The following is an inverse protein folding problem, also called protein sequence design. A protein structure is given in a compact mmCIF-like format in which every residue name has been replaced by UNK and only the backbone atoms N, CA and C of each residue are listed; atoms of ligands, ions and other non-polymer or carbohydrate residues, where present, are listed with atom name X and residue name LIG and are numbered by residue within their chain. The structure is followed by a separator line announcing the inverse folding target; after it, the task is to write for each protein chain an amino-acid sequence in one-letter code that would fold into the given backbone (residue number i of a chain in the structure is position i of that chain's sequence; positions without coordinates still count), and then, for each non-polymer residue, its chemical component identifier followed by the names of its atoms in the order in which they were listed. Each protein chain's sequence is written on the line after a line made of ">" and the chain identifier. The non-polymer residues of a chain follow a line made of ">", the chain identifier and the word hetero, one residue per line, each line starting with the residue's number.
data_IF_196245898503
#
_entry.id   IF_196245898503
#
_cell.length_a   1.000
_cell.length_b   1.000
_cell.length_c   1.000
_cell.angle_alpha   90.00
_cell.angle_beta   90.00
_cell.angle_gamma   90.00
#
_symmetry.space_group_name_H-M   'P 1'
#
loop_
_entity.id
_entity.type
_entity.pdbx_description
1 polymer ?
#
# COMPACT_ATOMS: atom_id res chain seq x y z
N UNK A 1 -7.96 3.00 -6.86
CA UNK A 1 -6.98 2.26 -7.72
C UNK A 1 -7.31 0.98 -7.66
N UNK A 2 -7.15 0.39 -9.29
CA UNK A 2 -8.01 -0.97 -10.23
C UNK A 2 -7.11 -1.65 -9.89
N UNK A 3 -6.19 -2.75 -9.33
CA UNK A 3 -4.74 -3.49 -9.37
C UNK A 3 -5.79 -4.52 -10.32
N UNK A 4 -5.21 -4.89 -11.36
CA UNK A 4 -5.38 -5.85 -12.96
C UNK A 4 -6.72 -6.47 -13.10
N UNK A 5 -7.31 -5.60 -12.86
CA UNK A 5 -9.13 -5.99 -12.83
C UNK A 5 -9.43 -6.65 -11.83
N UNK A 6 -8.87 -7.14 -10.61
CA UNK A 6 -9.41 -7.96 -9.93
C UNK A 6 -9.46 -7.66 -7.79
N UNK A 7 -8.63 -6.39 -7.86
CA UNK A 7 -8.65 -6.04 -6.34
C UNK A 7 -8.26 -4.28 -6.61
N UNK A 8 -9.45 -3.97 -5.75
CA UNK A 8 -9.89 -2.38 -5.67
C UNK A 8 -9.00 -1.82 -4.24
N UNK A 9 -8.63 -0.68 -4.35
CA UNK A 9 -7.64 0.07 -3.19
C UNK A 9 -8.88 1.30 -3.53
N UNK A 10 -9.42 1.74 -2.14
CA UNK A 10 -9.80 2.66 -1.66
C UNK A 10 -9.35 3.51 -0.47
N UNK A 11 -8.96 4.73 -0.77
CA UNK A 11 -8.46 5.95 -0.09
C UNK A 11 -9.56 6.90 0.47
N UNK A 12 -9.48 7.59 1.75
CA UNK A 12 -9.96 8.74 1.40
C UNK A 12 -9.08 9.57 2.69
N UNK A 13 -9.14 10.42 2.53
CA UNK A 13 -8.52 11.35 4.28
C UNK A 13 -8.99 12.27 4.29
N UNK A 14 -8.79 12.88 5.60
CA UNK A 14 -9.15 14.30 5.89
C UNK A 14 -8.45 14.63 6.92
N UNK A 15 -7.78 16.37 6.80
CA UNK A 15 -6.57 16.58 7.59
C UNK A 15 -6.88 18.03 8.49
N UNK A 16 -6.85 18.44 9.34
CA UNK A 16 -7.12 19.41 10.26
C UNK A 16 -6.03 19.98 11.01
N UNK A 17 -5.42 21.45 10.69
CA UNK A 17 -4.94 21.99 11.52
C UNK A 17 -5.25 22.26 12.39
N UNK A 18 -4.45 21.95 13.93
CA UNK A 18 -5.15 22.39 15.24
C UNK A 18 -4.49 23.69 15.44
N UNK A 19 -3.55 24.01 15.31
CA UNK A 19 -2.75 25.23 15.67
C UNK A 19 -1.43 25.45 14.49
N UNK A 20 -0.68 26.06 14.66
CA UNK A 20 0.31 27.33 13.60
C UNK A 20 1.43 25.84 13.08
N UNK A 21 1.63 24.69 14.73
CA UNK A 21 2.62 24.17 14.26
C UNK A 21 2.17 22.44 14.28
N UNK A 22 0.82 22.19 14.33
CA UNK A 22 0.52 20.59 14.61
C UNK A 22 -1.05 20.21 13.63
N UNK A 23 -0.89 19.29 13.48
CA UNK A 23 -2.17 19.03 12.76
C UNK A 23 -2.45 17.20 12.80
N UNK A 24 -4.18 17.43 13.13
CA UNK A 24 -4.64 15.77 13.35
C UNK A 24 -5.23 15.29 11.65
N UNK A 25 -5.03 13.97 11.29
CA UNK A 25 -5.52 13.48 10.35
C UNK A 25 -6.06 12.60 10.68
N UNK A 26 -7.05 11.83 9.79
CA UNK A 26 -8.23 10.63 10.05
C UNK A 26 -7.85 10.02 8.17
N UNK A 27 -7.95 8.93 8.67
CA UNK A 27 -7.83 8.19 6.78
C UNK A 27 -8.64 6.68 6.85
N UNK A 28 -9.14 6.58 5.89
CA UNK A 28 -9.32 5.06 5.94
C UNK A 28 -8.96 4.53 4.25
N UNK A 29 -8.88 3.27 4.67
CA UNK A 29 -8.13 2.78 3.58
C UNK A 29 -9.21 1.13 3.53
N UNK A 30 -9.56 0.83 2.35
CA UNK A 30 -10.15 -0.52 1.81
C UNK A 30 -9.36 -0.97 0.58
N UNK A 31 -8.80 -2.40 0.93
CA UNK A 31 -8.59 -3.19 0.04
C UNK A 31 -9.29 -3.97 -0.17
N UNK A 32 -9.57 -4.41 -1.07
CA UNK A 32 -10.79 -5.84 -1.74
C UNK A 32 -10.96 -6.32 -2.59
N UNK A 33 -11.20 -7.75 -3.00
CA UNK A 33 -11.24 -8.72 -3.93
C UNK A 33 -12.79 -9.11 -4.03
N UNK A 34 -13.73 -9.13 -5.27
CA UNK A 34 -15.10 -9.42 -5.26
C UNK A 34 -14.71 -10.66 -5.95
N UNK A 35 -16.31 -11.50 -6.08
CA UNK A 35 -16.49 -12.24 -7.08
C UNK A 35 -15.14 -13.34 -7.01
N UNK A 36 -15.09 -13.38 -5.99
CA UNK A 36 -14.22 -14.72 -5.48
C UNK A 36 -14.85 -16.24 -5.63
N UNK A 37 -14.63 -17.46 -6.20
CA UNK A 37 -15.66 -18.23 -6.40
C UNK A 37 -15.33 -19.34 -5.78
N UNK A 38 -16.11 -20.39 -4.74
CA UNK A 38 -16.08 -20.76 -4.19
C UNK A 38 -16.51 -21.59 -4.00
N UNK A 39 -15.37 -22.86 -4.20
CA UNK A 39 -15.34 -24.26 -5.14
C UNK A 39 -15.52 -25.15 -3.94
N UNK A 40 -16.21 -24.77 -2.69
CA UNK A 40 -16.12 -25.98 -0.98
C UNK A 40 -17.13 -27.31 -1.52
N UNK A 41 -18.30 -26.82 -2.21
CA UNK A 41 -19.80 -27.56 -2.47
C UNK A 41 -19.05 -27.96 -3.95
N UNK A 42 -18.27 -28.06 -4.79
CA UNK A 42 -17.78 -28.01 -6.25
C UNK A 42 -18.09 -29.91 -6.36
N UNK A 43 -17.91 -30.60 -5.35
CA UNK A 43 -17.99 -32.28 -5.51
C UNK A 43 -18.93 -32.53 -4.81
N UNK A 44 -20.27 -33.28 -4.72
CA UNK A 44 -20.89 -33.96 -4.29
C UNK A 44 -20.60 -35.43 -3.39
N UNK A 45 -21.16 -35.53 -2.50
CA UNK A 45 -21.22 -37.08 -2.10
C UNK A 45 -20.99 -38.22 -2.67
N UNK A 46 -21.12 -38.46 -3.77
CA UNK A 46 -21.05 -39.31 -4.90
C UNK A 46 -20.24 -39.15 -5.63
N UNK A 47 -19.08 -37.86 -5.49
CA UNK A 47 -18.20 -37.52 -6.11
C UNK A 47 -18.01 -37.03 -7.58
N UNK A 48 -19.89 -36.41 -8.20
CA UNK A 48 -19.75 -36.31 -8.82
C UNK A 48 -19.10 -34.24 -9.45
N UNK A 49 -18.74 -34.23 -9.83
CA UNK A 49 -18.48 -32.51 -10.34
C UNK A 49 -20.00 -31.61 -10.24
N UNK A 50 -20.41 -30.44 -9.67
CA UNK A 50 -21.15 -29.87 -9.88
C UNK A 50 -21.27 -28.49 -9.95
N UNK A 51 -20.80 -27.91 -11.15
CA UNK A 51 -20.46 -26.25 -11.51
C UNK A 51 -21.86 -25.17 -10.68
N UNK A 52 -23.08 -25.64 -10.70
CA UNK A 52 -24.24 -24.94 -10.25
C UNK A 52 -24.10 -24.68 -9.12
N UNK A 53 -22.82 -25.31 -7.81
CA UNK A 53 -22.70 -24.85 -6.58
C UNK A 53 -21.90 -24.46 -6.40
N UNK A 54 -21.72 -23.43 -7.74
CA UNK A 54 -20.34 -22.54 -7.14
C UNK A 54 -20.89 -21.39 -7.39
N UNK A 55 -20.65 -20.75 -5.42
CA UNK A 55 -20.94 -19.57 -4.95
C UNK A 55 -19.99 -18.76 -5.00
N UNK A 56 -20.19 -17.89 -4.64
CA UNK A 56 -19.16 -16.33 -4.54
C UNK A 56 -18.93 -15.46 -3.62
N UNK A 57 -17.78 -14.81 -2.86
CA UNK A 57 -17.79 -14.31 -1.54
C UNK A 57 -16.66 -13.54 -2.23
N UNK A 58 -16.63 -12.11 -1.23
CA UNK A 58 -15.73 -10.95 -0.99
C UNK A 58 -14.56 -10.94 -0.10
N UNK A 59 -13.35 -10.77 -0.16
CA UNK A 59 -12.39 -10.56 0.79
C UNK A 59 -12.29 -9.29 0.53
N UNK A 60 -12.23 -8.39 1.83
CA UNK A 60 -12.15 -7.14 2.38
C UNK A 60 -10.94 -6.21 3.76
N UNK A 61 -10.03 -5.85 3.00
CA UNK A 61 -8.95 -5.12 4.58
C UNK A 61 -9.53 -3.57 4.46
N UNK A 62 -10.00 -3.40 5.82
CA UNK A 62 -10.49 -2.20 6.02
C UNK A 62 -9.17 -1.20 6.93
N UNK A 63 -8.97 -0.62 7.40
CA UNK A 63 -7.66 0.19 7.91
C UNK A 63 -8.40 1.75 7.88
N UNK A 64 -8.52 1.92 9.36
CA UNK A 64 -8.88 3.34 10.00
C UNK A 64 -7.42 3.71 10.77
N UNK A 65 -6.95 4.81 10.70
CA UNK A 65 -5.57 5.66 10.26
C UNK A 65 -5.97 6.93 11.30
N UNK A 66 -5.67 7.05 12.64
CA UNK A 66 -5.73 8.27 13.24
C UNK A 66 -4.04 8.85 13.17
N UNK A 67 -3.71 10.27 12.82
CA UNK A 67 -2.69 10.66 12.42
C UNK A 67 -2.68 12.21 13.43
N UNK A 68 -1.24 12.09 13.77
CA UNK A 68 -1.07 13.30 14.76
C UNK A 68 0.62 13.57 14.25
N UNK A 69 0.67 15.20 13.96
CA UNK A 69 2.27 15.75 13.34
C UNK A 69 2.08 17.14 13.77
N UNK A 70 3.25 17.14 14.02
CA UNK A 70 4.07 18.86 14.80
C UNK A 70 5.17 19.05 14.25
N UNK A 71 5.32 20.28 13.90
CA UNK A 71 6.45 21.01 13.80
C UNK A 71 7.12 21.20 15.11
N UNK A 72 8.49 20.62 15.56
CA UNK A 72 9.21 20.77 16.71
C UNK A 72 10.28 22.41 16.51
N UNK A 73 10.90 22.14 15.41
CA UNK A 73 10.85 23.80 14.98
C UNK A 73 11.01 24.24 13.91
N UNK A 74 11.29 24.50 12.86
CA UNK A 74 11.93 25.35 11.81
C UNK A 74 12.08 24.57 10.82
N UNK A 75 13.05 23.46 11.06
CA UNK A 75 13.77 22.16 10.10
C UNK A 75 12.91 20.92 10.96
N UNK A 76 12.74 20.76 11.79
CA UNK A 76 12.27 19.33 12.14
C UNK A 76 10.41 18.95 11.96
N UNK A 77 10.13 18.16 11.78
CA UNK A 77 8.43 17.23 11.89
C UNK A 77 8.62 16.43 12.42
N UNK A 78 7.88 15.48 13.52
CA UNK A 78 7.34 14.65 13.65
C UNK A 78 6.07 14.18 13.79
N UNK A 79 5.79 13.04 13.87
CA UNK A 79 4.32 12.31 13.29
C UNK A 79 4.41 11.00 14.01
N UNK A 80 3.46 10.56 13.99
CA UNK A 80 2.70 9.27 14.49
C UNK A 80 1.37 9.30 14.02
N UNK A 81 0.83 7.96 13.86
CA UNK A 81 -0.08 7.32 13.42
C UNK A 81 -0.28 5.81 14.00
N UNK A 82 -1.92 5.87 14.72
CA UNK A 82 -2.13 4.67 15.37
C UNK A 82 -3.53 3.77 13.92
N UNK A 83 -3.12 2.56 14.08
CA UNK A 83 -4.26 1.72 12.85
C UNK A 83 -4.79 1.21 13.44
N UNK A 84 -6.42 1.04 13.32
CA UNK A 84 -7.69 -0.14 13.29
C UNK A 84 -7.59 -0.98 11.93
N UNK A 85 -6.76 -2.09 12.43
CA UNK A 85 -7.43 -3.18 10.83
C UNK A 85 -8.79 -3.97 11.00
N UNK A 86 -9.44 -3.89 9.89
CA UNK A 86 -10.64 -4.91 10.36
C UNK A 86 -10.62 -5.82 8.45
N UNK A 87 -10.25 -7.02 9.26
CA UNK A 87 -10.09 -7.83 7.92
C UNK A 87 -11.43 -9.13 7.68
N UNK A 88 -11.67 -9.31 6.31
CA UNK A 88 -12.98 -10.56 6.31
C UNK A 88 -12.46 -11.32 4.83
N UNK A 89 -12.91 -12.47 5.28
CA UNK A 89 -12.80 -13.26 3.84
C UNK A 89 -14.02 -13.95 3.65
N UNK A 90 -15.63 -13.84 3.04
CA UNK A 90 -16.55 -14.21 2.98
C UNK A 90 -17.32 -14.03 4.48
N UNK A 91 -17.74 -15.01 5.34
CA UNK A 91 -18.48 -15.04 6.33
C UNK A 91 -17.89 -16.01 7.41
N UNK A 92 -16.89 -16.71 6.41
CA UNK A 92 -16.25 -17.65 7.60
C UNK A 92 -14.52 -17.75 7.87
N UNK A 93 -13.78 -16.14 7.82
CA UNK A 93 -12.75 -15.92 8.22
C UNK A 93 -13.05 -14.03 8.08
N UNK A 94 -12.63 -13.74 9.52
CA UNK A 94 -12.47 -12.12 10.12
C UNK A 94 -10.94 -12.01 11.02
N UNK A 95 -10.75 -10.96 11.11
CA UNK A 95 -9.70 -10.69 12.12
C UNK A 95 -9.80 -8.90 12.03
N UNK A 96 -9.28 -8.77 13.48
CA UNK A 96 -9.25 -7.52 13.98
C UNK A 96 -7.38 -6.90 13.95
N UNK A 97 -7.02 -6.04 13.85
CA UNK A 97 -5.24 -5.53 13.92
C UNK A 97 -5.60 -4.08 14.50
N UNK A 98 -4.37 -3.91 15.00
CA UNK A 98 -3.86 -3.05 15.68
C UNK A 98 -2.12 -2.58 15.30
N UNK A 99 -1.85 -1.56 14.82
CA UNK A 99 -0.37 -1.12 14.64
C UNK A 99 -0.60 0.10 14.94
N UNK A 100 0.93 1.09 15.31
CA UNK A 100 1.44 2.07 15.16
C UNK A 100 2.64 2.24 14.56
N UNK A 101 2.75 3.56 14.12
CA UNK A 101 3.56 3.96 13.38
C UNK A 101 3.78 5.40 13.46
N UNK A 102 5.71 5.72 13.01
CA UNK A 102 5.97 6.81 13.56
C UNK A 102 6.58 7.73 12.80
N UNK A 103 7.03 8.82 12.61
CA UNK A 103 8.05 9.55 11.27
C UNK A 103 8.70 10.96 11.78
N UNK A 104 9.30 11.29 11.44
CA UNK A 104 10.59 12.42 11.28
C UNK A 104 10.75 12.79 9.96
N UNK A 105 10.49 14.06 9.50
CA UNK A 105 11.12 15.11 8.28
C UNK A 105 11.86 16.15 8.85
N UNK A 106 13.04 16.18 8.48
CA UNK A 106 14.08 17.26 8.21
C UNK A 106 14.39 17.76 7.17
N UNK A 107 13.81 19.35 7.23
CA UNK A 107 14.05 19.87 6.14
C UNK A 107 14.90 20.90 6.20
N UNK A 108 16.05 21.36 5.24
CA UNK A 108 16.51 22.86 5.47
C UNK A 108 17.18 23.11 3.85
N UNK A 109 16.66 24.32 3.38
CA UNK A 109 16.97 24.85 2.27
C UNK A 109 16.10 23.97 1.24
N UNK A 110 16.71 23.73 0.24
CA UNK A 110 16.25 22.25 -0.40
C UNK A 110 16.32 20.91 -0.60
N UNK A 111 16.98 20.93 0.39
CA UNK A 111 17.15 19.47 1.21
C UNK A 111 16.21 18.87 1.95
N UNK A 112 15.60 18.02 2.25
CA UNK A 112 15.32 17.26 3.06
C UNK A 112 15.58 15.74 3.35
N UNK A 113 14.71 15.14 4.46
CA UNK A 113 15.50 13.42 4.77
C UNK A 113 14.13 13.53 5.72
N UNK A 114 13.47 12.45 5.26
CA UNK A 114 12.87 11.63 5.80
C UNK A 114 12.35 10.25 6.31
N UNK A 115 12.17 10.06 7.53
CA UNK A 115 12.10 8.95 8.08
C UNK A 115 10.63 8.20 8.40
N UNK A 116 10.06 7.12 8.14
CA UNK A 116 8.75 6.43 8.52
C UNK A 116 9.17 5.32 9.08
N UNK A 117 9.67 5.25 10.42
CA UNK A 117 9.38 3.58 10.92
C UNK A 117 7.66 3.15 10.95
N UNK A 118 7.21 1.98 10.43
CA UNK A 118 6.07 1.73 10.06
C UNK A 118 5.95 -0.05 11.08
N UNK A 119 4.67 0.06 11.48
CA UNK A 119 4.09 -0.76 12.18
C UNK A 119 5.63 -1.41 13.60
N UNK A 120 5.77 -0.30 14.51
CA UNK A 120 7.18 -0.22 15.42
C UNK A 120 6.40 -1.34 16.23
N UNK A 121 5.42 -1.35 16.50
CA UNK A 121 5.18 -1.93 17.48
C UNK A 121 4.65 -3.70 17.19
N UNK A 122 5.27 -3.94 15.79
CA UNK A 122 4.50 -5.09 14.85
C UNK A 122 3.47 -4.93 14.94
N UNK A 123 2.63 -5.13 13.65
CA UNK A 123 0.98 -4.65 13.67
C UNK A 123 0.55 -6.05 13.51
N UNK A 124 -0.62 -6.62 14.74
CA UNK A 124 -1.19 -8.04 14.72
C UNK A 124 -2.25 -8.11 14.54
N UNK A 125 -2.48 -8.70 13.56
CA UNK A 125 -3.99 -9.56 13.22
C UNK A 125 -4.45 -10.91 13.96
N UNK A 126 -5.41 -10.54 14.67
CA UNK A 126 -5.92 -12.03 15.55
C UNK A 126 -7.48 -12.48 14.65
N UNK A 127 -7.00 -13.51 13.96
CA UNK A 127 -8.01 -13.99 13.29
C UNK A 127 -8.65 -15.48 14.28
N UNK A 128 -10.09 -14.94 13.94
CA UNK A 128 -11.20 -15.89 13.98
C UNK A 128 -11.68 -16.65 12.71
N UNK A 129 -11.81 -17.90 12.95
CA UNK A 129 -12.87 -18.83 11.92
C UNK A 129 -13.52 -19.58 11.92
N UNK A 130 -14.52 -19.34 11.33
CA UNK A 130 -16.20 -19.71 11.46
C UNK A 130 -16.48 -20.60 10.27
N UNK A 131 -15.72 -21.42 10.19
CA UNK A 131 -16.37 -23.14 9.21
C UNK A 131 -17.70 -23.56 9.19
N UNK A 132 -18.39 -23.81 8.10
CA UNK A 132 -19.62 -24.56 8.07
C UNK A 132 -18.62 -26.27 7.98
N UNK A 133 -20.27 -26.52 8.49
CA UNK A 133 -19.75 -27.95 8.72
C UNK A 133 -19.41 -28.79 7.20
N UNK A 134 -19.86 -28.32 5.75
CA UNK A 134 -19.76 -28.74 4.73
C UNK A 134 -17.82 -28.45 4.21
N UNK A 135 -17.82 -27.33 5.01
CA UNK A 135 -15.96 -26.84 4.14
C UNK A 135 -14.91 -27.37 5.21
N UNK A 136 -15.58 -28.04 6.73
CA UNK A 136 -14.53 -28.81 7.48
C UNK A 136 -14.46 -30.50 7.05
N UNK A 137 -15.85 -30.83 5.69
CA UNK A 137 -15.73 -31.85 5.77
C UNK A 137 -15.17 -32.04 4.49
N UNK A 138 -15.07 -31.18 3.65
CA UNK A 138 -14.40 -31.04 2.02
C UNK A 138 -12.68 -30.44 2.55
N UNK A 139 -12.63 -29.94 3.38
CA UNK A 139 -10.99 -29.82 3.84
C UNK A 139 -10.48 -30.98 4.65
N UNK A 140 -10.98 -32.21 5.41
CA UNK A 140 -10.72 -33.38 5.42
C UNK A 140 -11.15 -34.54 4.20
N UNK A 141 -11.58 -34.24 3.27
CA UNK A 141 -11.60 -34.90 2.34
C UNK A 141 -10.83 -34.91 1.46
N UNK A 142 -10.29 -33.46 1.49
CA UNK A 142 -9.00 -32.79 0.40
C UNK A 142 -7.61 -33.22 1.04
N UNK A 143 -7.98 -33.51 1.89
CA UNK A 143 -6.23 -34.11 2.81
C UNK A 143 -6.07 -32.42 3.66
N UNK A 144 -6.74 -31.12 2.93
CA UNK A 144 -5.95 -30.30 3.36
C UNK A 144 -6.39 -30.01 5.12
N UNK A 145 -5.53 -29.05 5.59
CA UNK A 145 -4.90 -28.29 7.09
C UNK A 145 -6.80 -27.67 7.38
N UNK A 146 -7.52 -27.75 8.30
CA UNK A 146 -8.10 -26.79 8.55
C UNK A 146 -7.53 -25.53 8.98
N UNK A 147 -7.95 -24.13 8.95
CA UNK A 147 -7.40 -22.93 9.53
C UNK A 147 -7.82 -22.50 11.13
N UNK A 148 -6.74 -22.56 11.58
CA UNK A 148 -7.14 -22.51 13.06
C UNK A 148 -7.19 -20.82 13.54
N UNK A 149 -7.90 -20.80 14.44
CA UNK A 149 -7.81 -19.47 15.00
C UNK A 149 -6.28 -18.70 15.39
N UNK A 150 -5.80 -17.44 15.25
CA UNK A 150 -3.97 -17.54 15.23
C UNK A 150 -4.15 -15.60 15.23
N UNK A 151 -2.76 -15.82 15.51
CA UNK A 151 -2.41 -14.19 15.93
C UNK A 151 -1.23 -14.63 14.44
N UNK A 152 -1.55 -13.23 13.89
CA UNK A 152 -0.34 -13.23 11.98
C UNK A 152 -0.07 -11.58 12.59
N UNK A 153 1.50 -11.80 12.17
CA UNK A 153 2.11 -10.57 12.77
C UNK A 153 2.96 -10.30 11.89
N UNK A 154 2.53 -8.55 11.36
CA UNK A 154 3.57 -8.04 10.26
C UNK A 154 4.95 -7.14 11.05
N UNK A 155 5.68 -7.54 10.69
CA UNK A 155 6.73 -6.84 11.23
C UNK A 155 7.71 -5.24 11.39
N UNK A 156 8.06 -5.13 11.30
CA UNK A 156 8.27 -3.47 11.16
C UNK A 156 9.00 -3.18 10.29
N UNK A 157 8.94 -2.22 9.17
CA UNK A 157 9.22 -1.49 8.43
C UNK A 157 10.47 0.08 8.40
N UNK A 158 11.24 0.00 7.64
CA UNK A 158 11.61 1.54 8.01
C UNK A 158 11.59 1.82 6.24
N UNK A 159 11.20 2.91 6.08
CA UNK A 159 11.12 3.62 4.40
C UNK A 159 12.02 4.84 4.73
N UNK A 160 13.46 5.43 4.89
CA UNK A 160 14.47 6.19 4.40
C UNK A 160 14.01 7.01 2.89
N UNK A 161 13.71 8.03 2.85
CA UNK A 161 13.66 8.89 1.79
C UNK A 161 14.86 10.40 1.96
N UNK A 162 15.15 10.88 0.59
CA UNK A 162 15.94 12.03 0.41
C UNK A 162 15.42 12.52 -0.32
N UNK A 163 15.21 13.98 -0.56
CA UNK A 163 14.86 15.04 -1.60
C UNK A 163 15.22 16.26 -1.63
N UNK A 164 15.45 17.15 -2.68
CA UNK A 164 16.11 17.50 -2.99
C UNK A 164 14.88 18.52 -4.15
N UNK A 165 15.02 19.77 -3.76
CA UNK A 165 13.93 20.63 -4.73
C UNK A 165 14.52 21.60 -5.07
N UNK A 166 14.78 22.02 -6.44
CA UNK A 166 15.25 22.96 -6.97
C UNK A 166 14.02 23.63 -8.05
N UNK A 167 14.64 24.84 -7.82
CA UNK A 167 13.63 26.34 -8.54
C UNK A 167 13.92 26.80 -9.11
N UNK A 168 13.53 26.52 -10.43
CA UNK A 168 13.80 27.49 -11.68
C UNK A 168 12.70 28.52 -12.51
N UNK A 169 13.54 29.46 -13.05
CA UNK A 169 12.84 30.67 -13.53
C UNK A 169 11.48 30.01 -14.30
N UNK A 170 10.47 31.60 -13.74
CA UNK A 170 8.67 31.04 -14.53
C UNK A 170 8.06 30.21 -13.49
N UNK A 171 8.33 30.05 -12.44
CA UNK A 171 7.49 29.24 -11.10
C UNK A 171 7.44 27.90 -11.34
N UNK A 172 8.85 27.22 -12.38
CA UNK A 172 8.83 25.71 -11.99
C UNK A 172 9.71 25.46 -11.33
N UNK A 173 9.27 24.21 -10.79
CA UNK A 173 10.07 23.48 -9.38
C UNK A 173 10.31 22.09 -10.27
N UNK A 174 11.19 21.49 -9.57
CA UNK A 174 11.40 20.18 -10.12
C UNK A 174 12.16 19.29 -8.56
N UNK A 175 11.01 18.60 -8.07
CA UNK A 175 11.59 17.80 -7.08
C UNK A 175 12.15 15.97 -7.45
N UNK A 176 13.19 16.10 -6.82
CA UNK A 176 14.20 14.80 -7.08
C UNK A 176 14.16 14.25 -5.53
N UNK A 177 13.35 12.82 -5.77
CA UNK A 177 13.49 12.04 -4.22
C UNK A 177 13.95 10.60 -4.68
N UNK A 178 14.68 9.99 -3.20
CA UNK A 178 15.17 8.66 -3.22
C UNK A 178 15.05 8.18 -2.20
N UNK A 179 14.00 6.98 -2.38
CA UNK A 179 13.58 6.49 -0.90
C UNK A 179 14.57 5.28 -1.20
N UNK A 180 13.74 4.42 0.28
CA UNK A 180 14.71 2.82 0.51
C UNK A 180 13.75 1.94 1.52
N UNK A 181 12.81 1.21 1.07
CA UNK A 181 12.00 0.43 2.45
C UNK A 181 13.14 -0.51 2.77
N UNK A 182 13.49 -0.49 4.03
CA UNK A 182 14.50 -1.69 4.66
C UNK A 182 13.25 -2.29 5.64
N UNK A 183 13.33 -3.74 5.05
CA UNK A 183 12.13 -4.47 5.89
C UNK A 183 13.28 -5.75 6.95
N UNK A 184 12.28 -5.99 7.95
CA UNK A 184 13.40 -6.61 8.90
C UNK A 184 12.57 -8.10 8.84
N UNK A 185 11.79 -8.91 7.70
CA UNK A 185 11.44 -10.19 7.83
C UNK A 185 12.00 -10.65 7.34
N UNK A 186 13.54 -10.97 6.73
CA UNK A 186 14.48 -11.69 6.07
C UNK A 186 14.22 -11.21 4.34
N UNK A 187 14.94 -12.58 3.68
CA UNK A 187 14.94 -12.34 2.79
C UNK A 187 13.97 -12.27 1.78
N UNK A 188 13.38 -10.69 0.66
CA UNK A 188 12.87 -10.48 0.23
C UNK A 188 13.52 -10.91 -1.43
N UNK A 189 12.32 -10.58 -2.71
CA UNK A 189 13.35 -11.00 -4.13
C UNK A 189 13.28 -9.11 -4.37
N UNK A 190 14.32 -8.01 -4.05
CA UNK A 190 14.09 -6.99 -3.91
C UNK A 190 15.84 -6.97 -4.14
N UNK A 191 16.22 -5.50 -5.15
CA UNK A 191 17.65 -5.22 -5.19
C UNK A 191 18.50 -5.69 -4.30
N UNK A 192 18.73 -5.26 -2.93
CA UNK A 192 19.32 -5.81 -1.65
C UNK A 192 18.45 -7.05 -0.90
N UNK A 193 18.87 -8.08 -1.08
CA UNK A 193 18.26 -9.54 -0.59
C UNK A 193 19.26 -9.77 0.63
N UNK A 194 19.00 -9.69 2.07
CA UNK A 194 19.67 -10.33 2.93
C UNK A 194 18.92 -10.89 4.30
N UNK A 195 19.41 -11.27 5.60
CA UNK A 195 19.41 -11.86 6.41
C UNK A 195 19.60 -11.27 7.36
N UNK A 196 19.09 -10.50 8.77
CA UNK A 196 17.51 -10.43 8.49
C UNK A 196 16.87 -8.97 8.09
N UNK A 197 17.95 -8.25 7.44
CA UNK A 197 17.32 -6.91 6.40
C UNK A 197 17.32 -7.23 4.78
N UNK A 198 16.01 -6.78 4.21
CA UNK A 198 16.58 -6.75 2.86
C UNK A 198 15.97 -5.15 2.45
N UNK A 199 16.17 -4.54 1.44
CA UNK A 199 16.68 -3.02 0.82
C UNK A 199 15.46 -2.91 -0.66
N UNK A 200 14.73 -2.22 -0.62
CA UNK A 200 13.81 -1.89 -1.74
C UNK A 200 14.45 -0.06 -2.39
N UNK A 201 15.18 0.03 -3.21
CA UNK A 201 15.12 0.90 -3.46
C UNK A 201 14.26 1.95 -4.52
N UNK A 202 14.24 3.03 -4.32
CA UNK A 202 12.57 3.56 -5.37
C UNK A 202 13.80 5.14 -5.50
N UNK A 203 13.39 5.70 -6.84
CA UNK A 203 14.08 6.96 -7.12
C UNK A 203 12.55 7.69 -7.68
N UNK A 204 12.28 8.93 -7.75
CA UNK A 204 11.48 9.39 -8.41
C UNK A 204 11.36 10.88 -8.52
N UNK A 205 10.99 11.70 -9.30
CA UNK A 205 11.27 13.08 -9.81
C UNK A 205 9.30 13.82 -10.13
N UNK A 206 9.32 15.14 -9.61
CA UNK A 206 8.24 15.75 -10.12
C UNK A 206 8.63 16.95 -10.36
N UNK A 207 8.24 17.21 -12.06
CA UNK A 207 7.77 18.65 -12.46
C UNK A 207 6.36 19.53 -12.42
N UNK A 208 6.76 21.09 -11.36
CA UNK A 208 5.39 21.04 -11.10
C UNK A 208 5.61 22.57 -11.96
N UNK A 209 4.75 22.97 -12.61
CA UNK A 209 4.61 23.69 -13.25
C UNK A 209 3.97 25.33 -13.33
N UNK A 210 3.72 26.17 -12.24
CA UNK A 210 2.99 27.16 -11.77
C UNK A 210 2.14 26.93 -11.29
N UNK A 211 2.35 25.89 -10.10
CA UNK A 211 1.58 25.35 -9.36
C UNK A 211 0.01 24.42 -9.86
N UNK A 212 0.11 24.65 -11.26
CA UNK A 212 -0.94 24.54 -12.13
C UNK A 212 -0.72 22.85 -12.66
N UNK A 213 0.69 22.31 -13.26
CA UNK A 213 0.05 21.10 -13.85
C UNK A 213 1.11 20.26 -13.26
N UNK A 214 1.32 19.53 -12.79
CA UNK A 214 2.70 18.21 -12.31
C UNK A 214 2.42 17.00 -13.26
N UNK A 215 3.95 16.84 -13.51
CA UNK A 215 4.45 15.87 -14.34
C UNK A 215 5.49 14.86 -13.34
N UNK A 216 4.78 13.46 -13.23
CA UNK A 216 5.61 12.91 -12.43
C UNK A 216 6.38 11.28 -13.16
N UNK A 217 7.39 10.90 -12.54
CA UNK A 217 7.77 9.75 -13.11
C UNK A 217 8.98 9.12 -12.09
N UNK A 218 9.04 7.80 -11.71
CA UNK A 218 10.03 7.37 -11.23
C UNK A 218 9.73 6.00 -11.86
N UNK A 219 10.82 4.93 -10.67
CA UNK A 219 10.75 3.49 -11.04
C UNK A 219 11.59 2.87 -9.38
N UNK A 220 11.29 1.56 -9.23
CA UNK A 220 11.79 0.96 -8.17
C UNK A 220 11.29 -0.33 -8.23
N UNK A 221 10.83 -0.61 -7.39
CA UNK A 221 10.57 -2.97 -7.12
C UNK A 221 11.84 -3.11 -7.96
N UNK A 222 12.80 -3.27 -8.24
CA UNK A 222 13.76 -3.99 -8.62
C UNK A 222 13.70 -5.47 -8.00
N UNK A 223 13.57 -6.36 -9.14
CA UNK A 223 13.36 -7.47 -8.88
C UNK A 223 13.96 -8.67 -9.35
N UNK A 224 13.95 -10.15 -9.22
CA UNK A 224 15.04 -11.28 -10.03
C UNK A 224 14.30 -12.22 -10.33
N UNK A 225 13.69 -12.07 -11.23
CA UNK A 225 12.67 -13.18 -12.01
C UNK A 225 13.19 -14.10 -12.67
N UNK A 226 13.44 -15.36 -13.06
CA UNK A 226 13.40 -16.05 -14.02
C UNK A 226 12.74 -15.60 -15.03
N UNK A 227 12.81 -15.83 -16.15
CA UNK A 227 12.42 -15.71 -17.87
C UNK A 227 11.64 -17.37 -17.79
N UNK A 228 11.01 -17.07 -18.84
CA UNK A 228 10.98 -18.06 -19.95
C UNK A 228 11.45 -19.30 -20.39
N UNK A 229 12.94 -18.66 -20.10
CA UNK A 229 13.86 -19.95 -20.52
C UNK A 229 14.80 -20.65 -18.94
N UNK A 230 14.72 -19.94 -18.01
CA UNK A 230 14.90 -19.99 -16.82
C UNK A 230 15.91 -19.25 -16.13
N UNK A 231 16.34 -18.73 -17.15
CA UNK A 231 17.36 -17.52 -16.64
C UNK A 231 16.91 -16.44 -15.85
N UNK A 232 17.77 -16.26 -14.92
CA UNK A 232 17.00 -14.87 -13.71
C UNK A 232 17.51 -13.75 -14.72
N UNK A 233 16.66 -12.66 -14.57
CA UNK A 233 16.60 -11.31 -14.80
C UNK A 233 16.01 -10.48 -13.94
N UNK A 234 16.29 -9.31 -14.18
CA UNK A 234 16.18 -8.57 -13.05
C UNK A 234 15.05 -7.33 -14.21
N UNK A 235 13.79 -7.40 -13.09
CA UNK A 235 12.92 -6.45 -13.51
C UNK A 235 12.95 -5.53 -13.06
N UNK A 236 12.16 -4.21 -13.23
CA UNK A 236 11.91 -3.02 -12.63
C UNK A 236 10.53 -1.75 -13.23
N UNK A 237 9.82 -1.59 -12.37
CA UNK A 237 8.72 -0.94 -12.23
C UNK A 237 8.48 0.22 -12.34
N UNK A 238 8.68 0.65 -13.85
CA UNK A 238 8.33 2.34 -13.96
C UNK A 238 6.79 2.96 -13.39
N UNK A 239 6.53 3.84 -13.26
CA UNK A 239 5.69 5.19 -12.84
C UNK A 239 6.00 6.30 -13.94
N UNK A 240 4.48 6.64 -14.57
CA UNK A 240 4.03 7.87 -14.32
C UNK A 240 2.77 8.54 -13.99
N UNK A 241 2.67 10.00 -13.79
CA UNK A 241 1.57 10.65 -13.22
C UNK A 241 1.67 12.07 -13.62
N UNK A 242 0.56 12.40 -13.51
CA UNK A 242 -0.46 13.43 -14.14
C UNK A 242 -1.19 14.31 -13.18
N UNK A 243 -1.01 15.62 -12.91
CA UNK A 243 -1.92 16.34 -11.87
C UNK A 243 -2.32 17.29 -12.18
N UNK A 244 -3.32 17.88 -12.05
CA UNK A 244 -3.85 19.25 -12.16
C UNK A 244 -4.41 19.90 -10.97
N UNK A 245 -3.93 21.20 -11.09
CA UNK A 245 -4.47 21.98 -9.72
C UNK A 245 -5.49 23.00 -10.40
N UNK A 246 -6.40 23.13 -9.73
CA UNK A 246 -7.35 24.22 -10.10
C UNK A 246 -7.85 24.93 -9.24
N UNK A 247 -7.90 26.09 -8.34
CA UNK A 247 -8.63 26.65 -7.42
C UNK A 247 -8.48 25.77 -6.60
N UNK A 248 -7.37 25.05 -5.83
CA UNK A 248 -7.30 24.52 -4.62
C UNK A 248 -8.10 22.89 -4.87
N UNK A 249 -8.15 22.62 -6.45
CA UNK A 249 -8.70 21.24 -6.27
C UNK A 249 -7.67 20.62 -7.25
N UNK A 250 -7.56 19.62 -6.85
CA UNK A 250 -6.22 18.91 -7.68
C UNK A 250 -6.75 17.79 -8.03
N UNK A 251 -6.55 17.57 -9.00
CA UNK A 251 -6.72 16.10 -9.85
C UNK A 251 -5.82 15.28 -10.12
N UNK A 252 -5.49 13.91 -10.40
CA UNK A 252 -4.37 13.20 -10.39
C UNK A 252 -5.04 11.99 -11.23
N UNK A 253 -3.90 11.35 -11.67
CA UNK A 253 -4.19 10.17 -12.22
C UNK A 253 -2.30 9.93 -12.57
N UNK A 254 -2.39 8.56 -12.50
CA UNK A 254 -0.95 7.63 -12.11
C UNK A 254 -1.14 6.41 -13.00
N UNK A 255 -0.17 5.99 -13.93
CA UNK A 255 -0.63 4.64 -14.20
C UNK A 255 1.41 4.02 -14.08
N UNK A 256 0.73 3.08 -13.39
CA UNK A 256 1.94 2.33 -12.47
C UNK A 256 2.04 0.52 -12.89
N UNK A 257 2.76 -0.02 -12.44
CA UNK A 257 3.29 -1.36 -12.64
C UNK A 257 3.71 -1.54 -14.36
N UNK A 258 4.15 -0.74 -14.87
CA UNK A 258 4.37 -0.32 -16.46
C UNK A 258 5.46 -1.38 -16.92
N UNK A 259 4.20 -2.14 -17.58
CA UNK A 259 5.63 -3.90 -18.09
C UNK A 259 6.58 -4.60 -17.12
N UNK A 260 5.87 -4.84 -15.84
CA UNK A 260 6.54 -5.55 -15.11
C UNK A 260 6.39 -7.32 -15.12
N UNK A 261 7.05 -7.95 -14.71
CA UNK A 261 6.82 -9.35 -15.04
C UNK A 261 5.35 -10.14 -14.80
N UNK A 262 4.17 -9.27 -14.24
CA UNK A 262 2.68 -9.63 -13.81
C UNK A 262 2.09 -9.86 -14.85
N UNK A 263 1.43 -10.93 -14.38
CA UNK A 263 -0.37 -10.98 -15.32
C UNK A 263 -1.19 -9.85 -16.06
N UNK A 264 -0.88 -8.93 -14.93
CA UNK A 264 -1.25 -7.83 -14.69
C UNK A 264 -0.51 -6.70 -15.71
N UNK A 265 -1.04 -6.19 -17.20
CA UNK A 265 -0.10 -5.22 -17.54
C UNK A 265 0.27 -3.43 -17.05
N UNK A 266 -0.24 -3.42 -16.13
CA UNK A 266 -0.49 -1.86 -15.47
C UNK A 266 -1.52 -1.76 -14.45
N UNK A 267 -1.28 -0.82 -13.31
CA UNK A 267 -2.51 -0.39 -12.34
C UNK A 267 -3.15 1.29 -12.94
N UNK A 268 -4.11 1.55 -12.44
CA UNK A 268 -4.31 3.25 -12.76
C UNK A 268 -4.79 3.44 -11.52
N UNK A 269 -4.50 4.79 -10.83
CA UNK A 269 -4.43 4.99 -9.37
C UNK A 269 -5.34 6.77 -9.84
N UNK A 270 -6.16 6.92 -9.57
CA UNK A 270 -7.49 8.52 -9.45
C UNK A 270 -6.92 8.75 -8.44
N UNK A 271 -6.85 10.12 -7.96
CA UNK A 271 -6.53 10.68 -6.49
C UNK A 271 -7.42 12.32 -7.04
N UNK A 272 -7.70 12.74 -6.06
CA UNK A 272 -8.46 14.67 -5.93
C UNK A 272 -8.04 14.67 -4.27
N UNK A 273 -7.78 15.75 -4.18
CA UNK A 273 -7.57 16.28 -3.49
C UNK A 273 -8.36 17.97 -3.22
N UNK A 274 -8.93 18.18 -2.48
CA UNK A 274 -9.77 19.47 -2.26
C UNK A 274 -9.21 20.34 -0.75
N UNK A 275 -8.48 21.49 -0.95
CA UNK A 275 -7.79 22.38 -0.19
C UNK A 275 -9.20 23.15 0.10
N UNK A 276 -10.03 22.90 1.36
CA UNK A 276 -11.08 23.99 1.60
C UNK A 276 -11.43 25.17 2.18
N UNK A 277 -9.88 24.95 2.52
CA UNK A 277 -9.18 26.85 2.66
C UNK A 277 -8.40 27.37 1.87
N UNK A 278 -8.90 27.61 0.04
CA UNK A 278 -7.75 28.09 -0.19
C UNK A 278 -7.87 29.53 0.65
N UNK A 279 -6.27 29.93 0.15
CA UNK A 279 -5.62 31.60 0.19
C UNK A 279 -6.26 32.37 -0.85
#
# INVERSE_FOLDING_TARGET
>A
EYFAGVAKYDFGSIVKKLDDKSSFGFSFIRFGVDNIPNTTELIDAQGNINYDRITYFSAADLAFIGSYGKKVNDYLSVGGSVKIINRKAGDFAKAWGFGVDISSTYKKNDWGIAIVAKDVTSTFNVWNYELSNEMINTFNSTGNELPENGLELTLPRVILGVFKNYEFEKNVHLLIEFNSDITTDGRRNVLISGNPFSIDPHIGAEFNIRDLVFLRGGFGNIQKTPDLTGKMIYTIQPNLGLGINIKGVEIEYALTDIGDASIAEYSNIFSSTINLNPE
#
